data_IF_404474167525
#
_entry.id   IF_404474167525
#
_cell.length_a   1.000
_cell.length_b   1.000
_cell.length_c   1.000
_cell.angle_alpha   90.00
_cell.angle_beta   90.00
_cell.angle_gamma   90.00
#
_symmetry.space_group_name_H-M   'P 1'
#
loop_
_entity.id
_entity.type
_entity.pdbx_description
1 polymer ?
#
# COMPACT_ATOMS: atom_id res chain seq x y z
N UNK A 1 -13.54 14.99 25.71
CA UNK A 1 -13.28 16.29 25.51
C UNK A 1 -13.73 15.99 24.49
N UNK A 2 -14.86 18.04 24.22
CA UNK A 2 -15.73 18.27 23.46
C UNK A 2 -14.77 18.98 22.50
N UNK A 3 -14.75 18.55 21.08
CA UNK A 3 -14.18 19.14 20.28
C UNK A 3 -14.00 18.24 18.89
N UNK A 4 -14.72 18.94 17.61
CA UNK A 4 -14.28 18.91 16.89
C UNK A 4 -13.31 18.64 15.73
N UNK A 5 -12.26 18.70 16.75
CA UNK A 5 -11.05 18.65 16.38
C UNK A 5 -9.83 17.76 17.27
N UNK A 6 -9.24 16.95 16.47
CA UNK A 6 -9.39 15.79 14.82
C UNK A 6 -10.90 15.36 15.20
N UNK A 7 -11.94 15.37 13.92
CA UNK A 7 -13.09 14.38 13.67
C UNK A 7 -12.81 13.75 14.65
N UNK A 8 -12.94 13.12 15.72
CA UNK A 8 -13.02 12.17 16.65
C UNK A 8 -13.52 12.13 17.69
N UNK A 9 -14.48 11.57 18.27
CA UNK A 9 -15.19 10.78 19.50
C UNK A 9 -16.52 12.27 19.03
N UNK A 10 -17.00 12.49 20.21
CA UNK A 10 -18.28 13.31 20.58
C UNK A 10 -17.76 14.76 20.19
N UNK A 11 -19.07 15.44 19.20
CA UNK A 11 -18.73 16.60 18.97
C UNK A 11 -20.61 17.02 19.46
N UNK A 12 -20.17 18.46 19.94
CA UNK A 12 -22.05 19.02 20.39
C UNK A 12 -22.38 19.87 19.54
N UNK A 13 -24.01 20.18 19.63
CA UNK A 13 -25.18 20.63 18.60
C UNK A 13 -23.90 22.33 18.18
N UNK A 14 -24.06 22.33 16.71
CA UNK A 14 -23.67 23.49 16.51
C UNK A 14 -21.86 23.67 16.40
N UNK A 15 -21.02 22.27 17.02
CA UNK A 15 -20.17 22.38 16.41
C UNK A 15 -19.34 22.19 14.57
N UNK A 16 -20.17 21.72 14.10
CA UNK A 16 -20.15 21.36 12.77
C UNK A 16 -21.34 22.50 11.89
N UNK A 17 -20.63 22.92 11.10
CA UNK A 17 -21.55 23.79 9.65
C UNK A 17 -21.62 22.79 8.64
N UNK A 18 -22.07 22.24 8.21
CA UNK A 18 -22.30 21.28 7.18
C UNK A 18 -22.83 21.99 5.41
N UNK A 19 -23.63 23.26 6.01
CA UNK A 19 -24.18 23.92 4.87
C UNK A 19 -23.27 25.23 4.69
N UNK A 20 -21.81 25.76 5.22
CA UNK A 20 -20.68 25.72 4.59
C UNK A 20 -19.80 25.39 3.64
N UNK A 21 -19.72 24.38 3.50
CA UNK A 21 -19.14 23.36 2.63
C UNK A 21 -19.68 23.08 0.97
N UNK A 22 -20.85 23.93 0.78
CA UNK A 22 -21.42 24.17 -0.43
C UNK A 22 -22.10 25.41 -0.96
N UNK A 23 -21.56 26.58 0.10
CA UNK A 23 -21.89 27.82 -0.79
C UNK A 23 -21.37 28.35 0.96
N UNK A 24 -20.71 29.68 0.70
CA UNK A 24 -20.15 30.57 2.00
C UNK A 24 -21.77 31.59 2.88
N UNK A 25 -21.56 31.64 4.25
CA UNK A 25 -22.32 31.96 4.52
C UNK A 25 -22.61 33.56 4.25
N UNK A 26 -23.57 34.15 3.70
CA UNK A 26 -23.98 35.06 3.10
C UNK A 26 -24.88 35.76 4.52
N UNK A 27 -24.52 36.00 5.45
CA UNK A 27 -25.19 36.83 6.23
C UNK A 27 -26.08 36.43 7.67
N UNK A 28 -27.04 35.05 7.42
CA UNK A 28 -27.33 34.33 8.12
C UNK A 28 -26.20 32.94 7.99
N UNK A 29 -26.03 32.80 9.46
CA UNK A 29 -25.28 31.97 9.82
C UNK A 29 -26.45 30.65 10.42
N UNK A 30 -26.14 29.34 9.13
CA UNK A 30 -26.33 28.60 9.53
C UNK A 30 -25.95 27.34 9.89
N UNK A 31 -26.75 27.08 11.57
CA UNK A 31 -25.89 25.97 12.08
C UNK A 31 -26.42 24.46 12.08
N UNK A 32 -25.57 23.71 12.23
CA UNK A 32 -26.08 22.82 12.14
C UNK A 32 -26.70 22.07 13.85
N UNK A 33 -28.06 21.41 13.72
CA UNK A 33 -28.56 21.80 14.84
C UNK A 33 -28.90 19.58 15.07
N UNK A 34 -27.08 19.06 14.76
CA UNK A 34 -26.97 17.81 15.37
C UNK A 34 -26.06 18.01 16.40
N UNK A 35 -25.85 16.81 16.87
CA UNK A 35 -24.43 16.11 17.42
C UNK A 35 -24.09 15.16 16.69
N UNK A 36 -23.12 14.70 16.78
CA UNK A 36 -22.31 13.33 16.57
C UNK A 36 -21.04 12.39 17.09
N UNK A 37 -20.99 11.40 16.55
CA UNK A 37 -19.71 10.73 17.17
C UNK A 37 -19.06 9.99 16.06
N UNK A 38 -17.57 10.93 15.44
CA UNK A 38 -16.62 10.24 14.32
C UNK A 38 -15.68 9.53 14.82
N UNK A 39 -15.81 8.35 14.30
CA UNK A 39 -15.16 7.61 14.56
C UNK A 39 -14.35 7.25 13.34
N UNK A 40 -12.66 7.21 13.12
CA UNK A 40 -11.73 6.74 12.25
C UNK A 40 -10.56 5.49 12.00
N UNK A 41 -10.30 4.87 11.29
CA UNK A 41 -9.67 3.27 11.13
C UNK A 41 -9.04 3.64 13.10
N UNK A 42 -9.10 2.20 13.63
CA UNK A 42 -8.24 2.10 14.80
C UNK A 42 -7.17 1.92 14.92
N UNK A 43 -6.41 1.66 13.57
CA UNK A 43 -4.57 1.67 14.16
C UNK A 43 -4.14 3.18 13.73
N UNK A 44 -4.92 3.72 13.26
CA UNK A 44 -4.98 5.92 13.37
C UNK A 44 -3.79 6.10 14.42
N UNK A 45 -2.80 6.50 14.32
CA UNK A 45 -1.72 6.69 15.67
C UNK A 45 -1.89 8.58 15.45
N UNK A 46 -1.76 8.87 14.74
CA UNK A 46 -2.18 10.54 14.17
C UNK A 46 -3.18 11.65 14.37
N UNK A 47 -4.63 10.65 14.57
CA UNK A 47 -5.82 11.15 15.10
C UNK A 47 -6.63 9.61 16.15
N UNK A 48 -6.07 9.00 16.65
CA UNK A 48 -6.78 8.51 17.27
C UNK A 48 -8.10 8.60 17.75
N UNK A 49 -9.01 7.29 18.04
CA UNK A 49 -10.10 7.67 17.97
C UNK A 49 -10.31 7.47 19.23
N UNK A 50 -11.59 8.63 20.12
CA UNK A 50 -11.98 9.39 21.24
C UNK A 50 -13.11 8.56 21.81
N UNK A 51 -12.51 7.55 22.50
CA UNK A 51 -13.97 6.85 23.51
C UNK A 51 -14.57 6.99 24.24
N UNK A 52 -15.59 6.79 25.05
CA UNK A 52 -16.02 7.09 25.90
C UNK A 52 -16.52 5.43 26.62
N UNK A 53 -15.61 5.14 27.40
CA UNK A 53 -16.62 3.46 27.68
C UNK A 53 -17.44 3.42 28.98
N UNK A 54 -16.79 4.26 30.08
CA UNK A 54 -17.80 4.49 31.23
C UNK A 54 -19.07 4.27 30.86
N UNK A 55 -19.64 4.88 29.70
CA UNK A 55 -21.01 5.01 29.58
C UNK A 55 -21.38 4.23 28.61
N UNK A 56 -21.20 3.11 27.66
CA UNK A 56 -21.73 2.41 26.93
C UNK A 56 -21.03 1.12 26.28
N UNK A 57 -20.74 0.19 27.48
CA UNK A 57 -19.81 -1.22 27.11
C UNK A 57 -20.67 -1.96 26.26
N UNK A 58 -19.00 -2.17 25.50
CA UNK A 58 -19.03 -3.13 23.81
C UNK A 58 -19.15 -1.88 23.02
N UNK A 59 -20.16 -0.90 23.16
CA UNK A 59 -19.90 -0.10 22.11
C UNK A 59 -18.25 0.56 20.84
N UNK A 60 -17.69 0.28 21.70
CA UNK A 60 -16.03 0.67 20.68
C UNK A 60 -15.75 -0.70 20.24
N UNK A 61 -15.87 -1.66 20.64
CA UNK A 61 -15.77 -3.46 20.12
C UNK A 61 -17.00 -3.22 18.66
N UNK A 62 -18.06 -3.23 18.88
CA UNK A 62 -18.95 -2.73 17.83
C UNK A 62 -18.83 -1.98 16.84
N UNK A 63 -18.52 -0.71 17.33
CA UNK A 63 -17.90 0.44 16.14
C UNK A 63 -16.81 0.01 15.63
N UNK A 64 -15.75 -0.22 15.96
CA UNK A 64 -14.85 -0.77 15.04
C UNK A 64 -15.20 -1.75 14.11
N UNK A 65 -15.99 -2.87 14.94
CA UNK A 65 -16.39 -4.05 13.80
C UNK A 65 -17.27 -3.41 12.58
N UNK A 66 -17.92 -2.58 12.96
CA UNK A 66 -18.97 -2.15 11.95
C UNK A 66 -17.90 -1.49 10.92
N UNK A 67 -17.09 -0.36 11.39
CA UNK A 67 -16.68 0.68 10.33
C UNK A 67 -15.77 -0.45 9.58
N UNK A 68 -14.80 -1.43 9.74
CA UNK A 68 -14.35 -2.90 9.16
C UNK A 68 -15.46 -3.06 8.13
N UNK A 69 -16.57 -3.22 8.26
CA UNK A 69 -17.50 -4.15 7.49
C UNK A 69 -17.89 -2.83 6.45
N UNK A 70 -18.41 -1.40 7.10
CA UNK A 70 -18.51 -0.55 5.87
C UNK A 70 -17.02 -0.30 4.97
N UNK A 71 -15.86 -0.33 5.31
CA UNK A 71 -14.55 -0.72 4.95
C UNK A 71 -14.73 -1.71 3.90
N UNK A 72 -14.58 -2.35 3.51
CA UNK A 72 -14.77 -3.38 2.75
C UNK A 72 -15.99 -3.17 1.78
N UNK A 73 -17.29 -2.83 1.85
CA UNK A 73 -18.40 -3.02 1.33
C UNK A 73 -18.15 -1.43 0.55
N UNK A 74 -17.62 -0.01 0.76
CA UNK A 74 -16.97 0.69 0.12
C UNK A 74 -15.38 0.19 -0.54
N UNK A 75 -15.11 -0.61 -0.75
CA UNK A 75 -14.09 -0.77 -1.29
C UNK A 75 -14.82 -2.03 -2.66
N UNK A 76 -15.80 -2.60 -2.34
CA UNK A 76 -16.86 -3.77 -3.02
C UNK A 76 -17.18 -2.54 -4.18
N UNK A 77 -17.67 -1.26 -3.64
CA UNK A 77 -18.83 -0.22 -4.89
C UNK A 77 -17.72 0.44 -5.71
N UNK A 78 -16.42 0.82 -4.86
CA UNK A 78 -15.41 1.06 -5.68
C UNK A 78 -14.74 -0.22 -6.72
N UNK A 79 -14.47 -0.86 -6.83
CA UNK A 79 -14.65 -2.09 -7.79
C UNK A 79 -15.44 -2.35 -9.02
N UNK A 80 -17.42 -2.34 -8.45
CA UNK A 80 -18.36 -2.15 -8.93
C UNK A 80 -18.02 -1.10 -10.11
N UNK A 81 -17.46 0.04 -9.25
CA UNK A 81 -17.60 1.63 -10.42
C UNK A 81 -16.25 1.28 -11.63
N UNK A 82 -15.60 0.80 -11.01
CA UNK A 82 -14.58 0.21 -12.18
C UNK A 82 -14.99 -0.57 -13.29
N UNK A 83 -15.65 -1.41 -12.56
CA UNK A 83 -16.38 -2.21 -13.79
C UNK A 83 -17.26 -1.69 -14.28
N UNK A 84 -18.18 -0.88 -13.60
CA UNK A 84 -19.07 0.00 -14.64
C UNK A 84 -18.88 1.07 -15.76
N UNK A 85 -17.81 1.57 -14.99
CA UNK A 85 -16.80 2.58 -15.96
C UNK A 85 -15.70 2.13 -17.17
N UNK A 86 -15.94 0.81 -17.17
CA UNK A 86 -15.40 -0.31 -18.30
C UNK A 86 -13.80 0.22 -18.20
N UNK A 87 -13.37 0.24 -16.89
CA UNK A 87 -11.42 0.26 -16.80
C UNK A 87 -11.04 -1.14 -17.13
N UNK A 88 -10.33 -0.85 -18.62
CA UNK A 88 -9.72 -2.61 -18.75
C UNK A 88 -9.25 -3.06 -17.70
N UNK A 89 -9.05 -4.50 -18.06
CA UNK A 89 -7.96 -5.73 -17.43
C UNK A 89 -6.91 -5.57 -17.06
N UNK A 90 -6.13 -5.27 -16.10
CA UNK A 90 -5.14 -5.25 -15.50
C UNK A 90 -4.54 -3.96 -15.54
N UNK A 91 -5.76 -2.87 -15.33
CA UNK A 91 -5.23 -1.27 -14.70
C UNK A 91 -5.26 -1.13 -13.50
N UNK A 92 -5.75 -1.92 -12.52
CA UNK A 92 -5.69 -2.45 -11.06
C UNK A 92 -4.97 -3.63 -10.56
N UNK A 93 -3.84 -2.82 -9.44
CA UNK A 93 -3.00 -4.03 -8.99
C UNK A 93 -2.96 -3.88 -7.52
N UNK A 94 -2.65 -4.77 -6.99
CA UNK A 94 -2.46 -4.42 -5.50
C UNK A 94 -1.05 -4.29 -5.10
N UNK A 95 0.09 -4.60 -6.06
CA UNK A 95 1.08 -3.68 -6.26
C UNK A 95 1.71 -3.90 -7.58
N UNK A 96 2.04 -3.02 -8.26
CA UNK A 96 2.74 -3.14 -9.63
C UNK A 96 3.76 -3.99 -9.67
N UNK A 97 4.06 -3.89 -11.01
CA UNK A 97 5.70 -4.23 -11.12
C UNK A 97 6.88 -3.36 -10.47
N UNK A 98 7.74 -4.03 -9.63
CA UNK A 98 8.37 -3.23 -9.15
C UNK A 98 9.98 -4.17 -8.85
N UNK A 99 10.81 -3.20 -8.39
CA UNK A 99 12.00 -3.64 -7.63
C UNK A 99 12.34 -3.02 -6.20
N UNK A 100 12.57 -4.13 -5.50
CA UNK A 100 13.28 -3.38 -3.72
C UNK A 100 14.11 -2.72 -3.82
N UNK A 101 14.67 -1.61 -2.94
CA UNK A 101 15.79 -0.67 -2.98
C UNK A 101 16.85 -1.28 -2.05
N UNK A 102 16.53 -2.17 -1.43
CA UNK A 102 17.35 -2.90 -0.39
C UNK A 102 18.56 -3.69 -1.08
N UNK A 103 19.17 -4.44 0.31
CA UNK A 103 19.82 -5.89 -0.18
C UNK A 103 19.28 -7.13 -0.91
N UNK A 104 18.28 -7.35 0.17
CA UNK A 104 17.37 -8.54 0.32
C UNK A 104 16.23 -8.17 0.81
N UNK A 105 14.56 -8.45 0.86
CA UNK A 105 13.65 -8.16 0.56
C UNK A 105 13.01 -9.71 1.91
N UNK A 106 12.67 -9.99 2.81
CA UNK A 106 11.88 -11.05 3.89
C UNK A 106 10.38 -10.75 4.00
N UNK A 107 9.76 -11.38 2.90
CA UNK A 107 8.39 -11.37 2.67
C UNK A 107 7.51 -12.53 3.74
N UNK A 108 6.84 -12.00 4.61
CA UNK A 108 5.77 -12.53 5.23
C UNK A 108 4.63 -12.58 4.28
N UNK A 109 3.86 -13.69 4.30
CA UNK A 109 2.51 -13.18 3.59
C UNK A 109 1.72 -14.44 4.01
N UNK A 110 0.05 -14.27 3.84
CA UNK A 110 -0.67 -14.69 4.06
C UNK A 110 -0.69 -15.96 2.79
N UNK A 111 -2.29 -16.57 3.00
CA UNK A 111 -3.29 -17.10 2.41
C UNK A 111 -3.54 -16.81 0.54
N UNK A 112 -3.61 -15.85 0.93
CA UNK A 112 -4.58 -15.35 -0.44
C UNK A 112 -3.96 -14.86 -1.52
N UNK A 113 -2.59 -15.13 -1.69
CA UNK A 113 -1.99 -15.35 -2.70
C UNK A 113 -2.03 -13.91 -3.69
N UNK A 114 -1.47 -13.84 -5.09
CA UNK A 114 -1.61 -13.06 -6.11
C UNK A 114 0.16 -12.30 -6.10
N UNK A 115 1.11 -12.82 -4.68
CA UNK A 115 2.63 -12.41 -5.09
C UNK A 115 2.96 -12.79 -6.53
N UNK A 116 3.57 -12.85 -7.68
CA UNK A 116 4.23 -12.98 -8.61
C UNK A 116 5.66 -12.43 -8.92
N UNK A 117 6.47 -13.17 -9.45
CA UNK A 117 7.96 -12.47 -9.96
C UNK A 117 7.95 -12.79 -11.07
N UNK A 118 8.69 -11.79 -11.89
CA UNK A 118 8.99 -11.75 -13.48
C UNK A 118 9.76 -12.94 -13.93
N UNK A 119 9.50 -13.30 -15.16
CA UNK A 119 10.42 -14.42 -15.45
C UNK A 119 11.45 -13.28 -16.34
N UNK A 120 12.96 -14.23 -16.09
CA UNK A 120 14.20 -13.71 -16.44
C UNK A 120 14.48 -13.48 -17.82
N UNK A 121 14.04 -14.91 -18.64
CA UNK A 121 13.51 -15.23 -19.41
C UNK A 121 12.50 -14.55 -20.52
N UNK A 122 12.04 -13.95 -20.05
CA UNK A 122 10.52 -13.83 -20.47
C UNK A 122 10.32 -12.29 -19.97
N UNK A 123 10.48 -11.02 -20.48
CA UNK A 123 10.29 -9.78 -19.55
C UNK A 123 9.04 -9.69 -19.82
N UNK A 124 8.12 -9.27 -18.62
CA UNK A 124 7.00 -8.60 -18.96
C UNK A 124 5.61 -9.95 -18.26
N UNK A 125 6.69 -11.32 -18.48
CA UNK A 125 5.71 -11.98 -18.13
C UNK A 125 6.01 -12.69 -16.70
N UNK A 126 4.42 -12.96 -15.85
CA UNK A 126 4.83 -13.04 -14.12
C UNK A 126 4.58 -14.56 -13.79
N UNK A 127 5.36 -15.06 -12.93
CA UNK A 127 4.82 -16.39 -12.18
C UNK A 127 4.84 -16.37 -10.92
N UNK A 128 3.27 -16.97 -10.88
CA UNK A 128 3.36 -16.74 -9.28
C UNK A 128 3.97 -17.55 -8.47
N UNK A 129 4.21 -16.92 -6.97
CA UNK A 129 4.93 -17.59 -6.21
C UNK A 129 3.98 -17.83 -4.76
N UNK A 130 3.64 -19.68 -5.42
CA UNK A 130 2.82 -20.21 -4.48
C UNK A 130 3.45 -20.81 -3.37
N UNK A 131 2.77 -20.83 -1.91
CA UNK A 131 3.05 -21.22 -0.84
C UNK A 131 2.26 -22.18 -0.12
N UNK A 132 3.19 -23.11 -0.13
CA UNK A 132 3.32 -24.70 -0.15
C UNK A 132 2.79 -24.59 1.45
N UNK A 133 3.40 -24.17 2.42
CA UNK A 133 3.50 -24.04 3.86
C UNK A 133 3.71 -23.28 4.26
N UNK A 134 3.01 -22.94 5.92
CA UNK A 134 2.65 -21.67 6.47
C UNK A 134 3.86 -21.05 7.13
N UNK A 135 5.28 -21.63 7.36
CA UNK A 135 6.54 -21.32 7.39
C UNK A 135 7.07 -21.05 6.43
N UNK A 136 6.67 -20.55 4.92
CA UNK A 136 7.54 -20.63 4.01
C UNK A 136 7.61 -18.85 4.04
N UNK A 137 8.66 -18.41 4.07
CA UNK A 137 9.23 -17.16 3.51
C UNK A 137 9.29 -16.44 2.45
N UNK A 138 9.29 -16.04 1.60
CA UNK A 138 9.68 -15.29 0.15
C UNK A 138 11.02 -14.50 0.72
N UNK A 139 12.02 -14.83 -0.50
CA UNK A 139 13.39 -13.96 -0.09
C UNK A 139 13.78 -13.31 -2.06
N UNK A 140 13.63 -12.22 -1.74
CA UNK A 140 14.09 -11.77 -3.26
C UNK A 140 15.24 -10.84 -2.92
N UNK A 141 15.92 -10.58 -4.02
CA UNK A 141 17.11 -9.83 -4.12
C UNK A 141 16.92 -8.50 -4.73
N UNK A 142 17.44 -6.99 -4.50
CA UNK A 142 17.00 -5.67 -4.76
C UNK A 142 17.89 -4.99 -4.82
N UNK A 143 17.71 -4.01 -5.53
CA UNK A 143 18.28 -2.79 -6.32
C UNK A 143 19.99 -2.80 -5.56
N UNK A 144 20.27 -2.80 -4.38
CA UNK A 144 21.43 -2.17 -4.00
C UNK A 144 22.30 -3.74 -4.04
N UNK A 145 21.75 -5.14 -3.90
CA UNK A 145 22.59 -5.64 -4.20
C UNK A 145 22.88 -6.10 -5.83
N UNK A 146 21.89 -5.71 -6.73
CA UNK A 146 22.26 -5.51 -8.02
C UNK A 146 23.21 -4.64 -8.36
N UNK A 147 23.38 -3.67 -7.80
CA UNK A 147 24.33 -2.34 -7.72
C UNK A 147 25.80 -3.33 -7.16
N UNK A 148 25.65 -3.63 -6.10
CA UNK A 148 26.86 -4.15 -5.86
C UNK A 148 27.79 -5.66 -6.24
N UNK A 149 27.04 -6.11 -6.93
CA UNK A 149 27.33 -7.20 -7.74
C UNK A 149 27.64 -7.12 -9.14
N UNK A 150 27.34 -5.75 -9.81
CA UNK A 150 27.42 -4.93 -11.05
C UNK A 150 26.45 -5.97 -12.17
N UNK A 151 25.31 -6.43 -11.93
CA UNK A 151 24.52 -7.35 -12.49
C UNK A 151 24.73 -8.64 -12.60
N UNK A 152 25.46 -8.66 -11.93
CA UNK A 152 25.57 -10.70 -11.77
C UNK A 152 24.55 -11.20 -11.18
N UNK A 153 23.69 -11.11 -9.89
CA UNK A 153 22.67 -11.06 -9.58
C UNK A 153 21.70 -9.65 -9.58
N UNK A 154 20.74 -9.61 -10.30
CA UNK A 154 19.40 -8.99 -10.70
C UNK A 154 18.44 -8.57 -9.81
N UNK A 155 17.90 -7.71 -9.14
CA UNK A 155 16.80 -7.68 -8.74
C UNK A 155 15.84 -8.05 -9.51
N UNK A 156 14.89 -8.79 -8.36
CA UNK A 156 14.05 -9.44 -8.95
C UNK A 156 12.83 -8.34 -8.75
N UNK A 157 12.18 -8.04 -10.05
CA UNK A 157 10.91 -7.50 -10.62
C UNK A 157 9.79 -8.61 -9.93
N UNK A 158 8.90 -7.52 -9.28
CA UNK A 158 8.13 -8.79 -8.72
C UNK A 158 6.42 -7.50 -8.41
N UNK A 159 5.47 -8.12 -8.49
CA UNK A 159 4.11 -7.62 -8.21
C UNK A 159 3.00 -8.47 -7.35
N UNK A 160 1.86 -7.63 -7.18
CA UNK A 160 1.01 -8.27 -6.46
C UNK A 160 -0.25 -8.05 -7.56
N UNK A 161 -0.37 -9.80 -8.23
CA UNK A 161 -1.66 -9.59 -8.90
C UNK A 161 -3.12 -10.00 -8.46
N UNK A 162 -4.43 -9.93 -9.33
CA UNK A 162 -5.11 -10.85 -8.52
C UNK A 162 -5.07 -11.68 -8.38
N UNK A 163 -5.31 -12.64 -6.88
CA UNK A 163 -5.14 -14.54 -7.58
C UNK A 163 -5.35 -15.18 -7.70
N UNK A 164 -4.91 -15.93 -9.42
CA UNK A 164 -5.25 -16.52 -10.34
C UNK A 164 -6.34 -17.38 -9.99
N UNK A 165 -6.43 -18.21 -8.75
CA UNK A 165 -7.83 -19.24 -8.13
C UNK A 165 -8.54 -18.55 -8.74
N UNK A 166 -9.09 -17.10 -8.06
CA UNK A 166 -10.17 -16.42 -8.43
C UNK A 166 -10.40 -16.64 -10.05
N UNK A 167 -11.96 -17.35 -10.09
CA UNK A 167 -12.65 -17.55 -11.79
C UNK A 167 -13.13 -16.27 -12.30
N UNK A 168 -12.33 -16.15 -13.34
CA UNK A 168 -11.99 -14.96 -14.74
C UNK A 168 -13.60 -14.41 -14.00
N UNK A 169 -13.75 -12.90 -14.35
CA UNK A 169 -14.43 -12.07 -13.71
C UNK A 169 -16.19 -12.73 -14.95
N UNK A 170 -15.58 -13.38 -16.12
CA UNK A 170 -17.05 -13.82 -17.03
C UNK A 170 -17.63 -15.05 -16.40
N UNK A 171 -16.92 -15.52 -15.45
CA UNK A 171 -17.42 -16.69 -14.75
C UNK A 171 -18.13 -17.30 -12.82
N UNK A 172 -17.94 -15.68 -12.67
CA UNK A 172 -18.72 -15.14 -11.60
C UNK A 172 -19.70 -14.83 -11.58
N UNK A 173 -20.85 -15.81 -10.71
CA UNK A 173 -21.84 -15.02 -10.81
C UNK A 173 -22.40 -14.09 -9.61
N UNK A 174 -22.57 -12.98 -9.67
CA UNK A 174 -22.42 -11.66 -9.09
C UNK A 174 -21.80 -10.99 -8.53
N UNK A 175 -22.01 -10.21 -7.45
CA UNK A 175 -20.50 -8.96 -6.99
C UNK A 175 -19.65 -9.98 -6.49
N UNK A 176 -18.32 -9.99 -6.87
CA UNK A 176 -17.73 -10.83 -6.20
C UNK A 176 -16.59 -9.80 -5.36
N UNK A 177 -16.29 -10.18 -4.01
CA UNK A 177 -15.55 -9.86 -3.22
C UNK A 177 -14.09 -10.10 -3.17
N UNK A 178 -12.80 -9.41 -3.45
CA UNK A 178 -11.67 -9.64 -3.14
C UNK A 178 -11.21 -10.12 -1.48
N UNK A 179 -10.60 -10.87 -1.02
CA UNK A 179 -10.37 -11.11 0.29
C UNK A 179 -9.47 -10.15 0.67
N UNK A 180 -9.50 -9.82 1.84
CA UNK A 180 -8.17 -9.06 2.59
C UNK A 180 -7.34 -9.96 2.12
N UNK A 181 -6.15 -9.40 2.22
CA UNK A 181 -4.64 -9.87 1.78
C UNK A 181 -3.68 -9.32 3.10
N UNK A 182 -3.33 -10.08 3.83
CA UNK A 182 -1.83 -9.31 4.88
C UNK A 182 -0.47 -9.89 3.80
N UNK A 183 0.32 -8.73 4.33
CA UNK A 183 1.86 -9.45 4.35
C UNK A 183 2.11 -8.42 5.66
N UNK A 184 3.46 -8.80 5.88
CA UNK A 184 4.62 -8.25 6.22
C UNK A 184 6.06 -8.37 5.60
N UNK A 185 6.68 -7.19 5.30
CA UNK A 185 7.58 -7.15 4.41
C UNK A 185 8.99 -6.65 5.26
N UNK A 186 10.29 -6.85 5.43
CA UNK A 186 10.97 -6.73 6.29
C UNK A 186 12.57 -6.61 4.93
N UNK A 187 12.89 -5.12 4.75
CA UNK A 187 13.72 -4.82 3.55
C UNK A 187 15.31 -4.49 4.50
N UNK A 188 16.20 -5.73 4.43
CA UNK A 188 17.41 -5.44 4.81
C UNK A 188 18.13 -4.35 3.73
N UNK A 189 18.80 -3.50 4.35
CA UNK A 189 19.26 -2.15 3.58
C UNK A 189 20.48 -2.25 4.25
N UNK A 190 21.61 -1.63 3.04
CA UNK A 190 23.34 -1.21 3.41
C UNK A 190 23.02 -0.23 4.35
N UNK A 191 23.89 0.08 5.46
CA UNK A 191 23.94 1.54 6.53
C UNK A 191 23.80 2.84 5.52
N UNK A 192 23.62 4.01 5.96
CA UNK A 192 23.58 4.75 5.03
C UNK A 192 24.80 5.33 4.97
N UNK A 193 25.77 5.72 5.21
CA UNK A 193 27.22 5.76 5.17
C UNK A 193 28.16 4.30 4.27
N UNK A 194 27.31 3.60 4.35
CA UNK A 194 28.56 2.59 3.35
C UNK A 194 28.37 3.00 2.00
N UNK A 195 29.21 2.54 0.91
CA UNK A 195 29.13 2.85 -0.44
C UNK A 195 28.68 1.58 -1.01
N UNK A 196 28.01 1.86 -1.90
CA UNK A 196 26.82 1.01 -2.86
C UNK A 196 27.53 0.88 -4.57
N UNK A 197 28.97 1.04 -4.74
CA UNK A 197 29.02 1.29 -5.46
C UNK A 197 29.79 -0.18 -6.08
N UNK A 198 29.54 -0.78 -7.27
CA UNK A 198 30.07 -2.45 -7.80
C UNK A 198 31.55 -2.91 -6.51
N UNK A 199 31.23 -4.04 -6.23
CA UNK A 199 32.23 -4.43 -5.82
C UNK A 199 33.68 -4.69 -6.29
N UNK A 200 34.82 -4.79 -6.15
CA UNK A 200 35.89 -4.76 -6.93
C UNK A 200 35.79 -6.02 -7.61
N UNK A 201 35.59 -6.94 -7.19
CA UNK A 201 35.20 -8.67 -7.46
C UNK A 201 34.55 -8.94 -8.82
N UNK A 202 33.72 -8.26 -8.74
CA UNK A 202 32.38 -8.07 -10.03
C UNK A 202 32.88 -6.80 -11.02
N UNK A 203 34.28 -6.48 -11.01
CA UNK A 203 34.22 -5.89 -11.88
C UNK A 203 35.98 -6.02 -12.19
N UNK A 204 36.15 -5.93 -13.85
CA UNK A 204 37.59 -6.39 -14.70
C UNK A 204 37.20 -6.06 -15.99
N UNK A 205 38.27 -6.24 -16.51
CA UNK A 205 38.15 -5.68 -18.14
C UNK A 205 36.82 -5.90 -19.12
N UNK A 206 36.43 -6.93 -18.57
CA UNK A 206 35.32 -7.51 -19.72
C UNK A 206 34.19 -7.13 -19.35
N UNK A 207 34.01 -7.01 -18.02
CA UNK A 207 32.99 -6.14 -17.44
C UNK A 207 32.77 -4.85 -16.29
N UNK A 208 33.09 -4.03 -16.44
CA UNK A 208 33.91 -2.42 -16.11
C UNK A 208 32.84 -2.17 -15.57
N UNK A 209 33.27 -1.45 -13.91
CA UNK A 209 31.94 -0.83 -13.58
C UNK A 209 30.53 -0.07 -13.70
N UNK A 210 28.95 -0.78 -14.00
CA UNK A 210 28.13 0.25 -14.60
C UNK A 210 27.57 1.28 -14.07
N UNK A 211 28.22 1.36 -11.89
CA UNK A 211 27.02 1.85 -11.33
C UNK A 211 28.50 2.96 -10.90
N UNK A 212 27.97 4.42 -10.86
CA UNK A 212 28.70 5.00 -9.59
C UNK A 212 28.89 4.58 -8.07
N UNK A 213 29.94 5.47 -8.16
CA UNK A 213 29.99 4.71 -6.44
C UNK A 213 29.99 5.73 -4.97
N UNK A 214 28.43 5.66 -4.94
CA UNK A 214 27.60 6.90 -4.36
C UNK A 214 27.43 5.57 -2.81
N UNK A 215 27.01 6.87 -1.40
CA UNK A 215 26.32 6.34 -0.68
C UNK A 215 25.07 5.67 -0.32
N UNK A 216 24.75 4.47 0.10
CA UNK A 216 23.79 4.13 0.66
C UNK A 216 22.38 5.11 0.39
N UNK A 217 22.81 5.87 1.43
CA UNK A 217 21.85 7.46 1.34
C UNK A 217 21.49 7.80 0.50
N UNK A 218 22.14 8.42 -0.61
CA UNK A 218 22.43 9.07 -1.33
C UNK A 218 21.39 8.23 -2.76
N UNK A 219 21.80 6.96 -2.69
CA UNK A 219 20.98 5.74 -3.56
C UNK A 219 19.39 5.64 -3.56
N UNK A 220 18.93 5.21 -2.02
CA UNK A 220 17.97 5.53 -0.87
C UNK A 220 17.18 6.42 -1.89
N UNK A 221 17.94 8.26 -1.09
CA UNK A 221 16.84 9.46 -1.78
C UNK A 221 16.96 9.52 -3.35
N UNK A 222 17.64 9.34 -3.76
CA UNK A 222 17.56 9.06 -5.47
C UNK A 222 16.02 8.20 -6.09
N UNK A 223 15.91 6.63 -5.71
CA UNK A 223 15.29 6.01 -5.52
C UNK A 223 14.05 6.35 -5.14
N UNK A 224 13.64 7.43 -3.82
CA UNK A 224 12.74 8.16 -3.31
C UNK A 224 12.30 9.33 -4.40
N UNK A 225 13.11 9.82 -4.66
CA UNK A 225 12.23 10.96 -5.57
C UNK A 225 11.79 10.57 -6.93
N UNK A 226 12.18 9.04 -7.61
CA UNK A 226 11.79 8.23 -8.89
C UNK A 226 10.05 8.25 -8.10
N UNK A 227 10.00 7.56 -6.68
CA UNK A 227 9.02 7.18 -6.53
C UNK A 227 8.23 8.02 -6.02
N UNK A 228 8.47 9.01 -5.69
CA UNK A 228 7.21 10.15 -5.16
C UNK A 228 7.40 10.72 -6.56
N UNK A 229 8.34 11.55 -7.29
CA UNK A 229 8.08 12.28 -8.28
C UNK A 229 6.96 11.44 -9.51
N UNK A 230 7.34 10.59 -9.70
CA UNK A 230 6.22 9.75 -10.60
C UNK A 230 4.74 9.58 -10.28
N UNK A 231 4.43 9.90 -9.08
CA UNK A 231 3.43 9.89 -8.18
C UNK A 231 2.29 11.81 -8.21
N UNK A 232 3.21 12.47 -8.29
CA UNK A 232 2.83 13.65 -8.87
C UNK A 232 2.45 14.52 -10.06
N UNK A 233 3.20 14.00 -11.00
CA UNK A 233 2.75 13.80 -12.53
C UNK A 233 1.50 12.89 -12.93
N UNK A 234 1.24 12.03 -12.31
CA UNK A 234 0.24 11.11 -12.71
C UNK A 234 -0.91 11.83 -12.16
N UNK A 235 -1.20 12.84 -11.64
CA UNK A 235 -2.17 13.18 -11.34
C UNK A 235 -2.85 15.03 -12.29
N UNK A 236 -1.82 14.51 -13.65
CA UNK A 236 -2.23 15.83 -14.06
C UNK A 236 -3.51 15.49 -15.53
#
# INVERSE_FOLDING_TARGET
MRSPQPQRGWSYKGAETTAGLRAPNSGNVRMDEKENFDVGPSDDTVYSNRWSNDSLPGFQAFTERFYGQCQSLCLDVMSACEIGCRVPEGTTRRGWPHTDFGIITLLFRDTQGGLEYEDCEHPGTFIPIVRERLDEIAINVSDTFQRLTNDFIKAGVHQVFLPKHLPSQAQLPGEYVLPERHSTVFFFKTHRECMVGAIPDFVNEKMPAKYDNIMALEFHNRMTEVLVGNAATATA
#
